data_IF_784532142056
#
_entry.id   IF_784532142056
#
_cell.length_a   1.000
_cell.length_b   1.000
_cell.length_c   1.000
_cell.angle_alpha   90.00
_cell.angle_beta   90.00
_cell.angle_gamma   90.00
#
_symmetry.space_group_name_H-M   'P 1'
#
loop_
_entity.id
_entity.type
_entity.pdbx_description
1 polymer ?
#
# COMPACT_ATOMS: atom_id res chain seq x y z
N UNK A 1 11.64 -0.75 -3.17
CA UNK A 1 10.49 -0.69 -3.27
C UNK A 1 9.83 0.63 -3.86
N UNK A 2 9.39 0.88 -4.55
CA UNK A 2 8.78 2.32 -4.57
C UNK A 2 6.98 2.38 -3.96
N UNK A 3 6.71 3.29 -3.68
CA UNK A 3 5.36 4.01 -2.94
C UNK A 3 4.92 5.14 -4.04
N UNK A 4 3.76 4.89 -4.91
CA UNK A 4 3.15 5.61 -5.50
C UNK A 4 2.16 6.79 -5.42
N UNK A 5 1.46 6.16 -3.97
CA UNK A 5 0.51 6.85 -3.72
C UNK A 5 -0.29 6.63 -2.25
N UNK A 6 -0.67 7.09 -1.48
CA UNK A 6 -1.32 6.66 -0.12
C UNK A 6 -3.19 7.05 -0.55
N UNK A 7 -3.02 6.24 0.36
CA UNK A 7 -4.82 6.13 -0.15
C UNK A 7 -5.25 5.77 1.67
N UNK A 8 -6.51 6.74 1.93
CA UNK A 8 -6.84 6.83 3.23
C UNK A 8 -8.54 6.93 3.70
N UNK A 9 -9.01 6.45 4.94
CA UNK A 9 -10.42 7.09 4.82
C UNK A 9 -10.45 7.68 6.79
N UNK A 10 -11.01 7.63 7.07
CA UNK A 10 -11.05 8.25 8.90
C UNK A 10 -10.81 6.59 9.68
N UNK A 11 -10.58 5.52 9.11
CA UNK A 11 -10.21 4.51 9.56
C UNK A 11 -9.04 3.68 9.80
N UNK A 12 -8.55 3.98 8.66
CA UNK A 12 -7.32 3.07 7.71
C UNK A 12 -6.37 4.21 6.91
N UNK A 13 -5.46 4.03 6.84
CA UNK A 13 -4.48 4.65 5.65
C UNK A 13 -2.74 3.67 5.14
N UNK A 14 -2.78 3.18 3.93
CA UNK A 14 -2.06 2.51 3.40
C UNK A 14 -1.13 2.98 2.20
N UNK A 15 0.11 2.92 1.78
CA UNK A 15 0.74 3.39 0.69
C UNK A 15 0.92 1.92 -0.21
N UNK A 16 0.69 2.65 -1.60
CA UNK A 16 0.28 1.24 -2.47
C UNK A 16 1.86 1.45 -3.24
N UNK A 17 2.61 -0.21 -2.96
CA UNK A 17 3.75 -0.69 -3.21
C UNK A 17 3.76 -1.13 -4.70
N UNK A 18 4.58 -0.21 -5.30
CA UNK A 18 5.03 -1.12 -6.67
C UNK A 18 6.67 -1.83 -6.49
N UNK A 19 6.29 -3.28 -6.56
CA UNK A 19 7.41 -3.97 -6.61
C UNK A 19 7.66 -3.95 -7.45
N UNK A 20 9.16 -3.95 -7.28
CA UNK A 20 10.63 -4.20 -8.32
C UNK A 20 11.41 -5.60 -7.96
N UNK A 21 12.22 -5.64 -9.20
CA UNK A 21 12.84 -7.05 -9.74
C UNK A 21 14.14 -6.62 -7.95
N UNK A 22 14.03 -7.96 -7.35
CA UNK A 22 14.83 -8.57 -6.28
C UNK A 22 16.19 -9.06 -6.48
N UNK A 23 17.22 -8.89 -7.00
CA UNK A 23 17.84 -9.96 -7.40
C UNK A 23 18.21 -10.65 -8.62
N UNK A 24 17.28 -10.24 -9.54
CA UNK A 24 16.62 -10.56 -10.60
C UNK A 24 15.84 -11.25 -10.63
N UNK A 25 15.18 -11.23 -9.49
CA UNK A 25 13.64 -12.25 -9.67
C UNK A 25 12.89 -10.78 -9.07
N UNK A 26 11.16 -11.38 -9.74
CA UNK A 26 10.01 -10.48 -10.19
C UNK A 26 9.42 -10.76 -8.31
N UNK A 27 9.26 -9.87 -7.74
CA UNK A 27 8.82 -9.92 -6.54
C UNK A 27 7.41 -10.37 -6.78
N UNK A 28 6.19 -11.48 -6.89
CA UNK A 28 4.86 -11.08 -6.96
C UNK A 28 4.11 -11.13 -5.17
N UNK A 29 3.17 -9.95 -5.70
CA UNK A 29 2.65 -10.10 -4.09
C UNK A 29 1.69 -11.38 -4.59
N UNK A 30 1.14 -11.96 -3.22
CA UNK A 30 -0.04 -12.53 -2.69
C UNK A 30 -1.41 -11.75 -3.23
N UNK A 31 -1.43 -10.22 -2.62
CA UNK A 31 -2.34 -9.24 -2.65
C UNK A 31 -2.58 -8.90 -3.85
N UNK A 32 -3.55 -8.56 -4.77
CA UNK A 32 -3.91 -8.01 -5.40
C UNK A 32 -3.37 -6.64 -5.69
N UNK A 33 -3.22 -5.82 -4.78
CA UNK A 33 -2.97 -4.60 -4.78
C UNK A 33 -2.11 -4.44 -3.54
N UNK A 34 -0.59 -4.54 -3.61
CA UNK A 34 0.35 -4.55 -3.14
C UNK A 34 0.76 -3.13 -2.28
N UNK A 35 0.10 -2.98 -0.77
CA UNK A 35 0.45 -2.13 0.03
C UNK A 35 1.26 -2.35 0.91
N UNK A 36 1.75 -1.02 1.74
CA UNK A 36 1.68 -1.08 3.14
C UNK A 36 0.92 0.05 4.29
N UNK A 37 0.00 -1.05 5.05
CA UNK A 37 -0.53 -0.19 6.07
C UNK A 37 0.36 0.19 6.92
N UNK A 38 -0.10 1.76 7.14
CA UNK A 38 0.81 2.87 7.98
C UNK A 38 0.35 2.91 9.39
N UNK A 39 -1.52 3.04 8.71
CA UNK A 39 -2.28 2.94 10.03
C UNK A 39 -3.76 2.67 10.60
N UNK A 40 -4.16 1.80 11.36
CA UNK A 40 -5.59 1.30 11.60
C UNK A 40 -6.00 1.71 12.90
N UNK A 41 -7.68 2.93 12.48
CA UNK A 41 -8.07 2.47 13.92
C UNK A 41 -8.43 1.46 14.87
N UNK A 42 -8.95 1.27 16.29
CA UNK A 42 -9.02 0.60 17.11
C UNK A 42 -9.97 -0.98 16.49
N UNK A 43 -9.33 -1.88 16.47
CA UNK A 43 -10.59 -2.92 15.86
C UNK A 43 -10.23 -3.46 14.50
N UNK A 44 -9.92 -2.60 13.90
CA UNK A 44 -9.56 -2.28 12.57
C UNK A 44 -8.50 -3.11 12.08
N UNK A 45 -8.45 -4.76 11.32
CA UNK A 45 -7.25 -5.37 10.48
C UNK A 45 -6.30 -4.91 9.57
N UNK A 46 -5.23 -4.62 9.85
CA UNK A 46 -4.40 -4.27 8.90
C UNK A 46 -4.97 -4.91 7.26
N UNK A 47 -5.33 -6.05 7.18
CA UNK A 47 -5.77 -6.97 6.35
C UNK A 47 -7.03 -5.73 5.76
N UNK A 48 -7.86 -5.19 6.42
CA UNK A 48 -9.11 -4.50 5.60
C UNK A 48 -8.21 -3.01 4.80
N UNK A 49 -7.43 -3.17 4.88
CA UNK A 49 -6.68 -2.04 3.80
C UNK A 49 -7.12 -2.67 2.38
N UNK A 50 -6.87 -3.91 2.25
CA UNK A 50 -7.00 -3.98 0.85
C UNK A 50 -8.18 -4.23 -0.20
N UNK A 51 -9.03 -3.37 0.71
CA UNK A 51 -10.29 -2.39 0.03
C UNK A 51 -10.09 -0.95 0.13
N UNK A 52 -9.08 -0.45 -0.33
CA UNK A 52 -8.95 1.34 -0.14
C UNK A 52 -8.73 1.53 -1.55
N UNK A 53 -8.80 0.70 -2.44
CA UNK A 53 -8.65 1.14 -3.93
C UNK A 53 -9.62 0.77 -4.51
N UNK A 54 -10.66 -0.11 -4.24
CA UNK A 54 -12.06 0.04 -4.44
C UNK A 54 -12.94 1.29 -3.62
N UNK A 55 -12.37 1.26 -2.53
CA UNK A 55 -13.38 2.39 -1.85
C UNK A 55 -13.51 3.93 -2.27
N UNK A 56 -12.07 4.11 -2.92
CA UNK A 56 -11.38 5.13 -3.60
C UNK A 56 -12.21 5.40 -4.69
N UNK A 57 -12.05 4.01 -5.95
CA UNK A 57 -13.31 4.47 -6.87
C UNK A 57 -14.65 4.21 -6.61
N UNK A 58 -15.13 4.14 -5.55
CA UNK A 58 -16.07 4.44 -5.15
C UNK A 58 -16.40 5.82 -4.36
N UNK A 59 -15.23 6.81 -4.44
CA UNK A 59 -15.42 7.97 -3.40
C UNK A 59 -15.48 8.10 -1.92
N UNK A 60 -15.72 6.87 -1.18
CA UNK A 60 -15.12 6.60 0.21
C UNK A 60 -14.07 7.04 0.51
N UNK A 61 -13.11 6.85 -0.21
CA UNK A 61 -11.91 6.73 0.24
C UNK A 61 -11.22 7.93 -0.42
N UNK A 62 -10.00 8.80 0.04
CA UNK A 62 -9.42 9.74 -0.42
C UNK A 62 -8.11 9.07 -1.14
N UNK A 63 -7.66 9.14 -2.74
CA UNK A 63 -6.06 8.82 -3.12
C UNK A 63 -5.58 10.04 -3.01
N UNK A 64 -4.45 10.12 -2.74
CA UNK A 64 -3.44 11.39 -2.90
C UNK A 64 -2.10 10.46 -3.83
N UNK A 65 -2.01 11.23 -5.35
CA UNK A 65 -0.89 10.35 -6.02
C UNK A 65 0.51 11.23 -5.57
N UNK A 66 1.54 10.15 -5.77
CA UNK A 66 2.63 10.62 -4.91
C UNK A 66 3.61 10.58 -6.54
N UNK A 67 4.24 11.61 -6.77
CA UNK A 67 4.81 11.93 -8.16
C UNK A 67 5.77 12.85 -7.72
N UNK A 68 7.14 12.42 -8.24
CA UNK A 68 7.50 11.14 -8.96
C UNK A 68 7.21 10.17 -8.11
N UNK A 69 7.44 9.06 -7.63
CA UNK A 69 7.10 7.77 -6.54
C UNK A 69 8.24 7.82 -6.03
N UNK A 70 8.05 7.62 -4.82
CA UNK A 70 9.21 7.51 -3.46
C UNK A 70 9.88 6.45 -3.15
N UNK A 71 11.00 6.20 -3.89
CA UNK A 71 11.87 5.21 -3.46
C UNK A 71 12.82 4.89 -2.32
N UNK A 72 12.66 3.55 -1.20
CA UNK A 72 12.68 3.17 -0.05
C UNK A 72 13.80 2.04 -0.66
N UNK A 73 14.83 1.90 -0.32
CA UNK A 73 15.56 0.62 -0.05
C UNK A 73 16.00 0.69 1.78
N UNK A 74 16.29 -0.67 1.72
CA UNK A 74 16.64 -1.61 3.02
C UNK A 74 16.80 -2.46 2.99
N UNK A 75 16.95 -3.58 4.10
CA UNK A 75 16.66 -4.76 4.39
C UNK A 75 15.19 -4.77 4.73
N UNK A 76 14.21 -6.17 4.58
CA UNK A 76 13.04 -6.07 4.78
C UNK A 76 12.84 -7.80 5.69
N UNK A 77 12.27 -7.25 6.71
CA UNK A 77 12.46 -8.43 7.75
C UNK A 77 10.69 -9.04 7.82
N UNK A 78 10.56 -10.16 7.88
CA UNK A 78 9.62 -10.52 7.38
C UNK A 78 9.09 -11.84 8.68
N UNK A 79 8.02 -11.02 8.85
CA UNK A 79 7.60 -11.95 10.44
C UNK A 79 5.82 -13.25 10.04
#
# INVERSE_FOLDING_TARGET
>A
MSFGALFYTDKMVALEVQLRTVNGEQVKSRNEWPHATLWTAPGVAAKEANVLPQLASEGKAKRVLIDPPITISGVVDLY
#
